data_IF_908573986577
#
_entry.id   IF_908573986577
#
_cell.length_a   1.000
_cell.length_b   1.000
_cell.length_c   1.000
_cell.angle_alpha   90.00
_cell.angle_beta   90.00
_cell.angle_gamma   90.00
#
_symmetry.space_group_name_H-M   'P 1'
#
loop_
_entity.id
_entity.type
_entity.pdbx_description
1 polymer ?
#
# COMPACT_ATOMS: atom_id res chain seq x y z
N UNK A 1 6.86 12.98 -33.92
CA UNK A 1 7.92 11.99 -32.77
C UNK A 1 7.62 11.56 -31.18
N UNK A 2 6.82 10.58 -30.77
CA UNK A 2 6.35 10.86 -29.32
C UNK A 2 7.96 10.52 -28.64
N UNK A 3 7.86 11.46 -28.00
CA UNK A 3 9.02 10.88 -26.77
C UNK A 3 8.44 9.59 -26.24
N UNK A 4 9.62 8.55 -26.25
CA UNK A 4 9.12 7.39 -24.86
C UNK A 4 9.08 8.20 -23.43
N UNK A 5 8.08 7.26 -22.95
CA UNK A 5 7.83 7.94 -21.93
C UNK A 5 8.77 7.36 -20.49
N UNK A 6 9.13 8.11 -19.67
CA UNK A 6 9.66 8.04 -18.24
C UNK A 6 9.71 7.04 -17.66
N UNK A 7 10.28 6.53 -16.32
CA UNK A 7 9.47 5.22 -15.67
C UNK A 7 10.11 5.92 -14.31
N UNK A 8 9.24 5.62 -13.08
CA UNK A 8 8.96 5.97 -11.75
C UNK A 8 9.39 5.24 -10.99
N UNK A 9 10.31 5.37 -9.90
CA UNK A 9 10.15 4.43 -8.75
C UNK A 9 9.77 5.31 -7.53
N UNK A 10 8.70 4.72 -6.48
CA UNK A 10 8.92 5.42 -5.43
C UNK A 10 8.58 4.16 -4.49
N UNK A 11 9.38 4.79 -3.24
CA UNK A 11 9.96 3.99 -2.12
C UNK A 11 9.31 4.69 -0.91
N UNK A 12 7.98 4.25 -0.20
CA UNK A 12 6.86 4.87 0.61
C UNK A 12 7.41 4.59 2.35
N UNK A 13 7.45 5.60 3.31
CA UNK A 13 7.92 5.26 4.62
C UNK A 13 6.17 5.77 5.05
N UNK A 14 6.32 5.68 6.50
CA UNK A 14 5.33 6.07 6.72
C UNK A 14 4.65 8.14 7.08
N UNK A 15 6.00 8.47 6.90
CA UNK A 15 5.72 10.14 7.09
C UNK A 15 6.40 10.59 5.45
N UNK A 16 6.79 10.29 4.46
CA UNK A 16 7.61 10.45 3.80
C UNK A 16 7.95 9.76 2.45
N UNK A 17 7.85 9.69 1.43
CA UNK A 17 8.41 8.98 0.54
C UNK A 17 8.99 9.38 -0.70
N UNK A 18 10.46 8.71 -1.58
CA UNK A 18 11.46 9.06 -2.29
C UNK A 18 10.96 8.38 -3.76
N UNK A 19 11.27 9.30 -4.53
CA UNK A 19 10.78 9.52 -6.05
C UNK A 19 12.14 9.44 -6.77
N UNK A 20 12.70 8.16 -7.54
CA UNK A 20 13.59 7.90 -8.45
C UNK A 20 12.58 8.03 -9.87
N UNK A 21 13.69 8.06 -11.06
CA UNK A 21 13.22 8.87 -12.42
C UNK A 21 14.00 7.80 -12.97
N UNK A 22 14.56 6.86 -13.74
CA UNK A 22 15.11 6.43 -14.60
C UNK A 22 16.01 7.28 -15.44
N UNK A 23 17.24 6.76 -15.51
CA UNK A 23 18.46 7.68 -16.15
C UNK A 23 18.80 8.95 -15.17
N UNK A 24 17.92 9.44 -14.27
CA UNK A 24 18.04 10.48 -13.57
C UNK A 24 18.86 10.53 -11.85
N UNK A 25 20.03 10.77 -12.22
CA UNK A 25 20.89 10.91 -10.91
C UNK A 25 19.87 11.51 -9.27
N UNK A 26 19.11 12.43 -9.63
CA UNK A 26 18.49 13.22 -8.38
C UNK A 26 17.44 12.42 -8.28
N UNK A 27 16.85 12.10 -7.34
CA UNK A 27 15.81 12.07 -6.44
C UNK A 27 14.95 12.66 -5.78
N UNK A 28 13.74 12.71 -5.51
CA UNK A 28 12.93 13.97 -4.80
C UNK A 28 12.09 12.95 -3.96
N UNK A 29 12.24 14.16 -3.10
CA UNK A 29 11.27 13.20 -1.23
C UNK A 29 10.24 14.45 -1.16
N UNK A 30 8.70 13.92 -1.04
CA UNK A 30 7.58 14.74 -0.43
C UNK A 30 7.26 14.13 0.86
N UNK A 31 6.00 14.57 1.29
CA UNK A 31 5.39 14.23 2.38
C UNK A 31 4.01 13.34 2.31
N UNK A 32 4.14 11.94 3.21
CA UNK A 32 3.44 10.97 3.03
C UNK A 32 1.76 11.69 2.98
N UNK A 33 1.65 12.35 2.59
CA UNK A 33 -0.13 13.46 2.75
C UNK A 33 -0.34 13.40 1.58
N UNK A 34 -2.33 14.09 1.82
CA UNK A 34 -2.48 14.79 0.39
C UNK A 34 -1.90 15.65 -0.74
N UNK A 35 -0.86 17.23 0.22
CA UNK A 35 -0.34 17.67 -0.59
C UNK A 35 1.38 17.16 -1.34
N UNK A 36 1.67 16.16 -0.60
CA UNK A 36 2.75 15.91 -1.22
C UNK A 36 2.23 14.64 -2.14
N UNK A 37 1.06 14.47 -2.28
CA UNK A 37 0.42 13.29 -3.63
C UNK A 37 0.17 14.61 -5.14
N UNK A 38 -0.08 15.39 -4.50
CA UNK A 38 -0.37 16.65 -5.92
C UNK A 38 1.13 17.32 -6.18
N UNK A 39 1.89 17.65 -5.64
CA UNK A 39 3.68 17.73 -5.63
C UNK A 39 3.52 16.89 -6.93
N UNK A 40 3.98 15.61 -6.37
CA UNK A 40 4.41 14.03 -6.80
C UNK A 40 3.35 14.35 -8.31
N UNK A 41 2.34 14.18 -8.37
CA UNK A 41 1.38 14.40 -9.95
C UNK A 41 2.15 15.10 -10.73
N UNK A 42 2.03 16.59 -10.73
CA UNK A 42 3.05 17.51 -10.97
C UNK A 42 3.71 17.26 -11.36
N UNK A 43 5.08 16.88 -10.86
CA UNK A 43 6.38 16.47 -10.71
C UNK A 43 6.30 15.36 -11.77
N UNK A 44 6.03 14.18 -11.69
CA UNK A 44 5.95 13.16 -12.46
C UNK A 44 5.10 13.53 -13.88
N UNK A 45 4.16 14.03 -14.38
CA UNK A 45 3.82 14.99 -15.91
C UNK A 45 4.49 15.56 -16.14
N UNK A 46 5.38 16.80 -15.35
CA UNK A 46 6.39 17.50 -15.94
C UNK A 46 7.58 16.93 -16.65
N UNK A 47 8.00 15.31 -15.96
CA UNK A 47 8.81 14.87 -16.54
C UNK A 47 8.46 13.62 -17.58
N UNK A 48 7.37 13.75 -17.50
CA UNK A 48 6.64 12.83 -19.15
C UNK A 48 6.77 10.94 -18.71
N UNK A 49 6.17 10.71 -17.22
CA UNK A 49 6.47 9.71 -16.58
C UNK A 49 4.97 8.81 -17.01
N UNK A 50 5.40 8.17 -17.49
CA UNK A 50 4.51 7.11 -18.43
C UNK A 50 3.99 5.95 -17.48
N UNK A 51 5.37 5.30 -16.78
CA UNK A 51 4.97 4.12 -15.59
C UNK A 51 5.41 4.55 -14.36
N UNK A 52 4.60 4.42 -13.52
CA UNK A 52 5.20 4.14 -12.09
C UNK A 52 5.47 2.94 -11.01
N UNK A 53 6.31 2.56 -10.65
CA UNK A 53 5.93 1.25 -9.54
C UNK A 53 6.32 2.05 -8.26
N UNK A 54 5.46 1.43 -7.39
CA UNK A 54 5.28 1.62 -5.46
C UNK A 54 6.02 0.08 -5.54
N UNK A 55 6.77 -0.19 -3.97
CA UNK A 55 6.98 -0.85 -3.63
C UNK A 55 5.18 -1.44 -2.33
N UNK A 56 4.78 -2.67 -2.21
CA UNK A 56 4.15 -3.10 -1.37
C UNK A 56 4.54 -2.92 0.07
N UNK A 57 3.70 -1.89 0.96
CA UNK A 57 4.30 -1.40 2.75
C UNK A 57 3.60 -1.85 3.65
N UNK A 58 2.53 -2.78 3.14
CA UNK A 58 1.75 -2.87 4.41
C UNK A 58 0.51 -2.18 4.24
N UNK A 59 0.11 -1.50 3.09
CA UNK A 59 -1.02 -0.82 2.70
C UNK A 59 -0.72 1.10 2.97
N UNK A 60 0.39 1.48 2.94
CA UNK A 60 0.98 3.11 3.42
C UNK A 60 1.25 3.59 1.78
N UNK A 61 1.05 2.79 0.69
CA UNK A 61 1.21 2.73 -1.03
C UNK A 61 0.05 2.97 -1.23
N UNK A 62 -1.26 2.71 -0.39
CA UNK A 62 -2.78 2.89 -1.44
C UNK A 62 -2.91 4.32 -1.37
N UNK A 63 -2.63 5.23 -0.66
CA UNK A 63 -3.48 6.09 -1.05
C UNK A 63 -2.47 7.21 -1.82
N UNK A 64 -1.48 7.31 -2.23
CA UNK A 64 -0.81 7.77 -3.15
C UNK A 64 -0.80 6.94 -4.29
N UNK A 65 -1.14 5.61 -4.46
CA UNK A 65 -1.58 4.70 -5.55
C UNK A 65 -2.34 4.97 -6.55
N UNK A 66 -4.09 5.38 -5.77
CA UNK A 66 -5.03 5.69 -5.78
C UNK A 66 -5.12 7.28 -6.62
N UNK A 67 -4.39 8.37 -5.85
CA UNK A 67 -4.18 9.19 -6.23
C UNK A 67 -3.67 9.82 -8.02
N UNK A 68 -2.29 8.76 -7.88
CA UNK A 68 -1.49 8.69 -9.30
C UNK A 68 -2.52 8.21 -10.04
N UNK A 69 -3.43 6.98 -10.05
CA UNK A 69 -4.39 6.29 -10.91
C UNK A 69 -5.07 7.28 -11.30
N UNK A 70 -5.94 8.10 -10.47
CA UNK A 70 -7.03 9.17 -10.21
C UNK A 70 -6.10 10.52 -11.35
N UNK A 71 -5.04 10.44 -11.72
CA UNK A 71 -4.47 11.68 -12.19
C UNK A 71 -3.90 10.74 -13.74
N UNK A 72 -4.76 9.86 -14.00
CA UNK A 72 -4.40 8.92 -15.12
C UNK A 72 -2.89 8.48 -15.50
N UNK A 73 -2.04 8.15 -14.79
CA UNK A 73 -0.93 7.45 -14.40
C UNK A 73 -1.01 6.38 -14.43
N UNK A 74 -0.22 5.64 -15.17
CA UNK A 74 -0.01 4.26 -15.03
C UNK A 74 0.68 4.01 -13.84
N UNK A 75 0.36 2.81 -13.22
CA UNK A 75 0.82 2.25 -11.54
C UNK A 75 0.67 1.15 -11.59
N UNK A 76 1.97 0.39 -10.75
CA UNK A 76 2.24 -0.18 -10.18
C UNK A 76 2.48 -0.92 -8.77
N UNK A 77 1.84 -1.74 -8.05
CA UNK A 77 2.30 -2.18 -6.46
C UNK A 77 2.92 -3.29 -6.86
N UNK A 78 4.11 -3.25 -6.62
CA UNK A 78 5.20 -4.30 -7.26
C UNK A 78 5.21 -5.39 -5.39
N UNK A 79 5.11 -6.70 -5.58
CA UNK A 79 5.56 -7.20 -4.53
C UNK A 79 7.02 -6.83 -4.17
N UNK A 80 7.58 -6.98 -2.79
CA UNK A 80 9.03 -6.81 -2.57
C UNK A 80 9.85 -8.14 -2.59
N UNK A 81 9.39 -9.53 -2.98
CA UNK A 81 10.03 -10.59 -2.94
C UNK A 81 10.64 -10.12 -4.51
N UNK A 82 9.63 -9.97 -5.43
CA UNK A 82 10.59 -9.54 -7.17
C UNK A 82 11.19 -8.47 -6.84
N UNK A 83 10.59 -7.17 -6.30
CA UNK A 83 12.16 -6.02 -6.02
C UNK A 83 13.19 -6.73 -5.96
N UNK A 84 13.15 -7.18 -4.34
CA UNK A 84 14.35 -7.41 -3.91
C UNK A 84 15.07 -9.04 -5.09
N UNK A 85 14.46 -9.80 -5.91
CA UNK A 85 15.07 -10.54 -6.50
C UNK A 85 15.53 -9.69 -7.52
N UNK A 86 14.95 -8.51 -8.29
CA UNK A 86 15.54 -7.72 -9.08
C UNK A 86 16.75 -6.86 -8.22
N UNK A 87 16.95 -6.17 -7.38
CA UNK A 87 17.78 -5.89 -7.02
C UNK A 87 19.35 -6.13 -6.76
N UNK A 88 19.32 -7.76 -6.01
CA UNK A 88 19.80 -8.43 -6.09
C UNK A 88 20.89 -8.47 -7.13
N UNK A 89 20.83 -8.37 -8.19
CA UNK A 89 21.54 -8.64 -9.36
C UNK A 89 22.09 -7.30 -9.77
N UNK A 90 22.46 -6.29 -8.75
CA UNK A 90 23.28 -4.51 -9.15
C UNK A 90 23.54 -3.94 -7.70
N UNK A 91 23.18 -4.15 -6.14
CA UNK A 91 24.21 -3.78 -4.90
C UNK A 91 23.53 -3.96 -3.79
N UNK A 92 24.00 -4.50 -2.88
CA UNK A 92 23.97 -4.41 -1.48
C UNK A 92 23.91 -3.47 -0.73
N UNK A 93 23.78 -1.98 -0.87
CA UNK A 93 23.36 -0.96 -0.54
C UNK A 93 22.58 -0.44 -0.63
N UNK A 94 21.53 -0.31 1.03
CA UNK A 94 20.18 -0.04 0.71
C UNK A 94 20.36 1.53 1.30
N UNK A 95 19.57 2.20 0.78
CA UNK A 95 19.02 3.55 0.94
C UNK A 95 17.70 4.38 0.28
N UNK A 96 17.12 4.62 0.88
CA UNK A 96 15.67 5.09 0.23
C UNK A 96 15.66 5.47 -1.20
N UNK A 97 16.93 6.41 -1.22
CA UNK A 97 16.83 7.02 -2.85
C UNK A 97 17.78 6.11 -3.99
N UNK A 98 18.54 4.86 -2.93
CA UNK A 98 18.76 3.84 -3.92
C UNK A 98 17.62 2.90 -4.66
N UNK A 99 16.67 2.61 -3.85
CA UNK A 99 15.60 1.90 -3.80
C UNK A 99 14.50 2.72 -4.68
N UNK A 100 14.55 3.48 -4.54
CA UNK A 100 13.40 4.23 -5.29
C UNK A 100 14.00 4.74 -6.80
N UNK A 101 14.88 4.53 -6.71
CA UNK A 101 15.67 4.61 -8.48
C UNK A 101 16.05 2.95 -9.07
N UNK A 102 16.10 2.09 -8.35
CA UNK A 102 15.74 0.49 -8.41
C UNK A 102 15.08 0.26 -9.03
N UNK A 103 13.30 0.79 -7.74
CA UNK A 103 12.22 0.78 -8.54
C UNK A 103 11.82 0.97 -10.09
N UNK A 104 12.71 2.53 -10.23
CA UNK A 104 12.17 3.24 -11.12
C UNK A 104 13.14 2.37 -12.76
N UNK A 105 13.82 1.48 -12.52
CA UNK A 105 14.71 0.27 -13.32
C UNK A 105 13.76 -0.32 -13.75
N UNK A 106 13.27 -1.19 -12.45
CA UNK A 106 12.52 -2.23 -12.28
C UNK A 106 11.31 -1.66 -13.36
N UNK A 107 10.80 -0.80 -13.26
CA UNK A 107 9.34 -0.40 -14.10
C UNK A 107 9.58 -0.41 -15.52
N UNK A 108 10.93 0.19 -15.89
CA UNK A 108 11.70 0.40 -17.37
C UNK A 108 11.82 -1.24 -18.24
N UNK A 109 12.05 -1.88 -17.07
CA UNK A 109 12.58 -3.33 -17.41
C UNK A 109 11.31 -4.28 -17.51
N UNK A 110 10.31 -3.74 -16.92
CA UNK A 110 8.46 -4.08 -16.97
C UNK A 110 8.45 -3.88 -18.14
N UNK A 111 8.53 -2.82 -18.45
CA UNK A 111 7.47 -2.44 -19.77
C UNK A 111 8.70 -2.72 -20.93
N UNK A 112 9.78 -3.06 -20.96
CA UNK A 112 10.45 -3.37 -22.00
C UNK A 112 10.14 -4.67 -22.28
N UNK A 113 9.66 -5.56 -21.35
CA UNK A 113 9.20 -7.18 -21.25
C UNK A 113 7.82 -7.36 -21.83
N UNK A 114 6.97 -6.46 -21.79
CA UNK A 114 5.73 -6.62 -21.86
C UNK A 114 4.73 -7.07 -20.76
N UNK A 115 5.63 -6.91 -19.55
CA UNK A 115 5.12 -7.13 -18.83
C UNK A 115 3.89 -6.66 -17.76
N UNK A 116 4.31 -5.00 -18.13
CA UNK A 116 3.77 -4.29 -17.34
C UNK A 116 2.12 -4.10 -17.11
N UNK A 117 1.80 -4.12 -18.40
CA UNK A 117 0.37 -4.23 -18.97
C UNK A 117 -0.33 -4.86 -18.15
N UNK A 118 -0.15 -6.31 -17.74
CA UNK A 118 -0.79 -7.62 -16.85
C UNK A 118 -1.01 -7.10 -15.37
N UNK A 119 0.11 -6.04 -14.77
CA UNK A 119 0.46 -5.32 -13.33
C UNK A 119 -0.06 -4.38 -12.78
N UNK A 120 -0.68 -3.52 -14.08
CA UNK A 120 -1.14 -2.61 -13.57
C UNK A 120 -2.20 -2.12 -12.06
N UNK A 121 -1.92 -1.19 -11.57
CA UNK A 121 -3.07 -1.08 -10.30
C UNK A 121 -4.29 -0.88 -10.74
N UNK A 122 -5.38 -1.52 -10.85
CA UNK A 122 -7.16 -0.92 -10.58
C UNK A 122 -7.19 -0.89 -8.95
N UNK A 123 -7.78 0.38 -8.57
CA UNK A 123 -8.43 0.24 -7.57
C UNK A 123 -9.64 -0.17 -7.21
N UNK A 124 -9.72 -0.85 -5.88
CA UNK A 124 -11.23 -1.32 -5.95
C UNK A 124 -12.01 -0.48 -5.85
N UNK A 125 -13.53 -1.00 -6.54
CA UNK A 125 -14.58 -0.01 -6.21
C UNK A 125 -14.83 0.26 -4.84
N UNK A 126 -15.46 1.33 -4.83
CA UNK A 126 -16.12 1.39 -4.00
C UNK A 126 -16.85 0.29 -2.81
N UNK A 127 -17.76 0.25 -2.98
CA UNK A 127 -18.56 -0.96 -2.29
C UNK A 127 -17.22 -2.37 -2.13
N UNK A 128 -16.43 -2.52 -2.71
CA UNK A 128 -15.43 -3.62 -2.24
C UNK A 128 -14.28 -2.78 -1.27
N UNK A 129 -14.28 -1.76 -1.31
CA UNK A 129 -13.90 -1.28 -0.40
C UNK A 129 -14.20 -1.06 1.22
N UNK A 130 -15.57 -0.93 1.23
CA UNK A 130 -16.74 -1.15 2.49
C UNK A 130 -16.45 -2.68 2.78
N UNK A 131 -17.22 -3.51 1.85
CA UNK A 131 -17.18 -4.48 2.08
C UNK A 131 -15.44 -5.53 2.98
N UNK A 132 -14.55 -5.02 2.55
CA UNK A 132 -13.36 -5.00 2.82
C UNK A 132 -12.83 -4.90 4.11
N UNK A 133 -13.79 -3.50 4.97
CA UNK A 133 -13.22 -3.00 5.58
C UNK A 133 -14.42 -3.51 7.22
N UNK A 134 -15.72 -3.93 6.55
CA UNK A 134 -16.91 -4.71 7.30
C UNK A 134 -16.14 -6.06 7.77
N UNK A 135 -15.39 -6.69 6.29
CA UNK A 135 -15.33 -8.16 7.21
C UNK A 135 -13.62 -8.00 7.80
N UNK A 136 -13.05 -7.27 7.60
CA UNK A 136 -11.75 -6.84 8.41
C UNK A 136 -11.98 -6.56 9.87
N UNK A 137 -12.97 -6.08 9.93
CA UNK A 137 -13.61 -5.51 11.15
C UNK A 137 -14.10 -6.48 12.35
N UNK A 138 -14.90 -7.49 11.64
CA UNK A 138 -15.82 -8.19 12.09
C UNK A 138 -14.98 -9.22 12.51
N UNK A 139 -13.68 -9.64 11.72
CA UNK A 139 -12.62 -10.44 11.77
C UNK A 139 -11.62 -9.99 13.27
N UNK A 140 -11.66 -8.53 13.38
CA UNK A 140 -10.84 -8.33 14.43
C UNK A 140 -11.76 -8.31 16.00
N UNK A 141 -13.26 -8.57 15.96
CA UNK A 141 -14.03 -8.60 16.68
C UNK A 141 -14.80 -10.13 17.14
N UNK A 142 -14.24 -10.72 16.36
CA UNK A 142 -13.88 -12.41 16.58
C UNK A 142 -12.88 -12.77 17.52
N UNK A 143 -11.74 -12.18 16.60
CA UNK A 143 -10.85 -12.14 17.84
C UNK A 143 -10.40 -12.04 19.21
N UNK A 144 -10.85 -10.51 19.34
CA UNK A 144 -11.58 -10.37 21.11
C UNK A 144 -12.06 -10.88 21.74
N UNK A 145 -13.10 -11.44 21.14
CA UNK A 145 -14.17 -12.32 21.82
C UNK A 145 -13.79 -13.84 21.79
N UNK A 146 -12.58 -14.17 21.00
CA UNK A 146 -12.30 -15.56 21.14
C UNK A 146 -11.31 -15.52 22.70
N UNK A 147 -10.66 -14.14 22.39
CA UNK A 147 -9.72 -13.83 23.52
C UNK A 147 -10.03 -13.81 25.00
N UNK A 148 -11.81 -12.93 24.99
CA UNK A 148 -12.16 -12.79 26.55
C UNK A 148 -13.03 -14.44 26.82
N UNK A 149 -13.54 -15.03 25.97
CA UNK A 149 -13.75 -16.27 26.02
C UNK A 149 -12.46 -17.17 27.11
N UNK A 150 -11.50 -17.43 26.09
CA UNK A 150 -10.27 -18.28 27.08
C UNK A 150 -9.99 -17.70 28.15
N UNK A 151 -10.42 -16.22 28.68
CA UNK A 151 -10.03 -15.16 29.70
C UNK A 151 -10.94 -16.01 30.79
N UNK A 152 -12.24 -16.10 29.93
CA UNK A 152 -13.14 -16.21 31.12
C UNK A 152 -13.17 -17.32 31.77
N UNK A 153 -11.92 -18.35 30.91
CA UNK A 153 -11.96 -20.19 32.04
C UNK A 153 -11.12 -19.84 32.98
N UNK A 154 -10.32 -18.79 32.86
CA UNK A 154 -9.11 -18.51 34.37
C UNK A 154 -8.98 -18.12 35.25
N UNK A 155 -10.18 -16.64 35.13
CA UNK A 155 -10.62 -15.25 35.37
C UNK A 155 -11.11 -15.81 37.02
N UNK A 156 -10.49 -14.79 38.06
CA UNK A 156 -11.21 -15.22 39.48
C UNK A 156 -12.90 -14.36 39.19
N UNK A 157 -13.45 -15.41 40.14
CA UNK A 157 -15.24 -15.41 40.20
C UNK A 157 -15.78 -13.68 40.39
N UNK A 158 -15.53 -13.29 40.79
CA UNK A 158 -15.18 -11.55 41.19
C UNK A 158 -15.14 -10.92 39.92
N UNK A 159 -14.48 -11.13 38.86
CA UNK A 159 -14.68 -10.50 37.50
C UNK A 159 -15.19 -11.13 36.30
N UNK A 160 -15.98 -12.28 36.77
CA UNK A 160 -16.56 -12.91 35.53
C UNK A 160 -17.87 -12.43 35.03
N UNK A 161 -18.43 -11.57 35.94
CA UNK A 161 -19.49 -10.41 35.47
C UNK A 161 -19.32 -9.61 34.11
N UNK A 162 -17.87 -9.13 34.80
CA UNK A 162 -17.49 -8.06 33.74
C UNK A 162 -17.26 -8.94 32.29
N UNK A 163 -16.28 -9.92 32.01
CA UNK A 163 -15.87 -10.19 31.13
C UNK A 163 -17.18 -11.40 30.49
N UNK A 164 -18.12 -11.79 30.82
CA UNK A 164 -19.42 -12.20 30.25
C UNK A 164 -19.96 -10.75 29.59
N UNK A 165 -19.96 -9.55 30.31
CA UNK A 165 -20.76 -8.33 29.83
C UNK A 165 -20.29 -7.62 28.32
N UNK A 166 -18.40 -8.10 28.57
CA UNK A 166 -18.07 -7.88 27.21
C UNK A 166 -18.61 -8.36 26.09
N UNK A 167 -18.58 -9.83 26.49
CA UNK A 167 -18.30 -10.86 25.08
C UNK A 167 -19.89 -10.62 24.57
N UNK A 168 -20.98 -10.43 25.37
CA UNK A 168 -22.06 -10.41 25.16
C UNK A 168 -22.11 -8.51 24.33
N UNK A 169 -21.39 -7.95 24.52
CA UNK A 169 -21.52 -6.61 23.69
C UNK A 169 -20.46 -6.88 22.24
N UNK A 170 -19.61 -7.88 22.52
CA UNK A 170 -18.91 -7.99 21.59
C UNK A 170 -19.54 -8.94 20.30
N UNK A 171 -20.44 -9.91 20.96
CA UNK A 171 -21.52 -10.67 20.22
C UNK A 171 -22.80 -9.82 19.53
N UNK A 172 -23.25 -8.59 20.17
CA UNK A 172 -24.10 -7.61 19.72
C UNK A 172 -22.91 -6.85 18.03
N UNK A 173 -21.74 -6.72 18.62
CA UNK A 173 -21.54 -5.76 17.51
C UNK A 173 -20.93 -6.32 16.48
N UNK A 174 -21.00 -7.52 16.73
CA UNK A 174 -20.52 -8.80 15.63
C UNK A 174 -21.68 -8.53 14.79
N UNK A 175 -22.91 -9.15 15.25
CA UNK A 175 -24.68 -9.05 14.47
C UNK A 175 -24.88 -8.05 13.93
N UNK A 176 -24.63 -6.89 14.50
CA UNK A 176 -24.90 -5.33 14.04
C UNK A 176 -24.09 -5.26 12.54
N UNK A 177 -22.75 -5.77 12.55
CA UNK A 177 -22.07 -5.82 11.14
C UNK A 177 -22.47 -6.71 10.30
N UNK A 178 -22.79 -8.00 10.76
CA UNK A 178 -23.77 -8.85 9.50
C UNK A 178 -25.11 -8.58 8.97
N UNK A 179 -25.26 -7.56 9.82
CA UNK A 179 -26.91 -6.54 8.98
C UNK A 179 -26.68 -5.90 8.03
N UNK A 180 -25.60 -5.40 8.10
CA UNK A 180 -24.91 -3.94 6.83
C UNK A 180 -24.31 -4.73 5.19
#
# INVERSE_FOLDING_TARGET
MMSTPNYAGIDIAKRHFVIGIHGKDKTKTETNNPKGFEHTIAYLQKHQVGLVVLESTGGLEIPLAKALHRAGLRVIIANPRYTKSYANGFSPAKTDHLDAKMLADYAQALETKGLAANMLYAPPSEAQEQLEALVKRRSQLVDIRAAEKNRLEQIHDSQRQSVIGLIAHLDKLIADLEQD
#
